data_IF_376653217147
#
_entry.id   IF_376653217147
#
_cell.length_a   1.000
_cell.length_b   1.000
_cell.length_c   1.000
_cell.angle_alpha   90.00
_cell.angle_beta   90.00
_cell.angle_gamma   90.00
#
_symmetry.space_group_name_H-M   'P 1'
#
loop_
_entity.id
_entity.type
_entity.pdbx_description
1 polymer ?
#
# COMPACT_ATOMS: atom_id res chain seq x y z
N UNK A 1 4.14 -9.14 23.92
CA UNK A 1 3.81 -9.23 22.38
C UNK A 1 3.78 -7.66 21.89
N UNK A 2 4.67 -7.21 21.22
CA UNK A 2 3.86 -5.57 21.18
C UNK A 2 3.44 -5.64 19.50
N UNK A 3 1.95 -5.22 19.52
CA UNK A 3 1.07 -5.22 18.27
C UNK A 3 1.68 -3.61 17.56
N UNK A 4 1.82 -3.64 16.34
CA UNK A 4 1.70 -2.48 15.78
C UNK A 4 0.89 -2.43 14.68
N UNK A 5 0.44 -1.25 13.80
CA UNK A 5 -0.62 -1.18 12.90
C UNK A 5 0.36 -0.53 11.46
N UNK A 6 -0.13 -1.68 10.43
CA UNK A 6 0.33 -0.77 8.97
C UNK A 6 -0.45 -0.12 8.45
N UNK A 7 -0.67 0.91 8.52
CA UNK A 7 -1.94 2.42 7.30
C UNK A 7 -1.58 1.98 6.04
N UNK A 8 -2.35 1.90 5.25
CA UNK A 8 -2.59 1.84 3.88
C UNK A 8 -3.62 2.88 3.87
N UNK A 9 -3.51 4.25 2.67
CA UNK A 9 -4.22 5.16 2.08
C UNK A 9 -4.69 4.47 0.89
N UNK A 10 -5.96 4.34 0.62
CA UNK A 10 -6.39 3.65 -0.17
C UNK A 10 -6.95 4.94 -1.03
N UNK A 11 -6.92 5.17 -2.36
CA UNK A 11 -8.05 5.92 -3.56
C UNK A 11 -9.09 5.10 -3.49
N UNK A 12 -10.55 5.78 -2.87
CA UNK A 12 -11.65 4.83 -3.06
C UNK A 12 -12.48 4.75 -4.73
N UNK A 13 -11.89 5.56 -5.31
CA UNK A 13 -11.97 5.87 -6.84
C UNK A 13 -13.58 6.62 -7.22
N UNK A 14 -14.30 7.13 -5.86
CA UNK A 14 -15.19 8.54 -5.75
C UNK A 14 -14.42 10.11 -5.20
N UNK A 15 -13.10 9.80 -5.30
CA UNK A 15 -12.36 11.19 -5.19
C UNK A 15 -12.00 11.36 -3.59
N UNK A 16 -12.24 10.57 -2.35
CA UNK A 16 -12.59 9.53 -1.62
C UNK A 16 -10.64 9.23 -1.71
N UNK A 17 -10.54 9.15 0.13
CA UNK A 17 -9.47 8.32 0.77
C UNK A 17 -9.90 6.96 1.80
N UNK A 18 -9.40 6.23 1.95
CA UNK A 18 -9.77 5.55 2.97
C UNK A 18 -8.54 4.48 3.59
N UNK A 19 -8.79 4.69 4.80
CA UNK A 19 -7.48 3.62 5.55
C UNK A 19 -7.81 2.63 5.82
N UNK A 20 -7.27 1.66 5.62
CA UNK A 20 -6.65 0.43 5.99
C UNK A 20 -5.84 -0.20 7.40
N UNK A 21 -6.46 -0.62 8.61
CA UNK A 21 -5.31 -1.01 9.18
C UNK A 21 -4.84 -2.50 8.98
N UNK A 22 -3.80 -3.15 9.08
CA UNK A 22 -3.21 -3.87 8.80
C UNK A 22 -3.05 -4.22 10.34
N UNK A 23 -2.84 -5.04 11.24
CA UNK A 23 -1.84 -5.66 12.43
C UNK A 23 -1.07 -6.59 12.24
N UNK A 24 0.00 -6.37 12.90
CA UNK A 24 1.02 -7.12 13.04
C UNK A 24 2.15 -6.54 14.24
N UNK A 25 2.36 -8.14 14.47
CA UNK A 25 2.87 -8.46 16.07
C UNK A 25 4.37 -8.34 15.59
N UNK A 26 5.11 -7.74 16.28
CA UNK A 26 6.43 -7.39 16.87
C UNK A 26 7.09 -8.81 17.09
N UNK A 27 8.04 -9.05 16.22
CA UNK A 27 8.72 -10.24 16.82
C UNK A 27 9.96 -10.10 17.60
N UNK A 28 10.81 -11.61 17.45
CA UNK A 28 12.47 -11.63 17.73
C UNK A 28 13.31 -10.83 16.46
N UNK A 29 12.07 -11.34 15.64
CA UNK A 29 12.57 -10.98 14.11
C UNK A 29 11.86 -9.61 13.72
N UNK A 30 12.64 -8.39 13.84
CA UNK A 30 11.58 -7.68 13.65
C UNK A 30 11.50 -7.59 12.24
N UNK A 31 10.07 -7.15 11.86
CA UNK A 31 9.66 -7.27 10.36
C UNK A 31 9.24 -5.64 10.56
N UNK A 32 10.04 -4.90 9.02
CA UNK A 32 10.06 -3.07 9.46
C UNK A 32 8.30 -2.94 8.49
N UNK A 33 8.31 -1.55 9.05
CA UNK A 33 7.09 -1.56 8.26
C UNK A 33 6.80 -1.56 6.35
N UNK A 34 8.06 -1.36 6.21
CA UNK A 34 8.22 -1.33 4.51
C UNK A 34 7.84 -2.86 4.17
N UNK A 35 8.71 -3.90 4.66
CA UNK A 35 8.46 -5.15 4.76
C UNK A 35 6.75 -5.62 5.04
N UNK A 36 6.18 -5.22 5.92
CA UNK A 36 4.73 -5.63 5.83
C UNK A 36 3.77 -4.78 4.58
N UNK A 37 4.09 -3.82 4.75
CA UNK A 37 4.02 -3.08 3.10
C UNK A 37 4.12 -4.24 2.02
N UNK A 38 5.35 -4.49 1.65
CA UNK A 38 5.60 -5.02 0.27
C UNK A 38 4.77 -6.93 0.58
N UNK A 39 4.40 -7.11 2.14
CA UNK A 39 4.29 -8.61 1.42
C UNK A 39 2.46 -8.47 1.73
N UNK A 40 1.78 -7.03 1.47
CA UNK A 40 0.22 -7.50 1.49
C UNK A 40 0.09 -6.79 0.38
N UNK A 41 0.81 -6.07 -0.39
CA UNK A 41 0.38 -5.14 -1.89
C UNK A 41 0.48 -5.81 -2.98
N UNK A 42 0.75 -5.69 -3.65
CA UNK A 42 1.18 -5.93 -5.03
C UNK A 42 1.28 -4.99 -6.08
N UNK A 43 2.56 -5.26 -7.30
CA UNK A 43 2.79 -4.24 -8.50
C UNK A 43 2.26 -4.77 -9.82
N UNK A 44 1.20 -3.83 -9.76
CA UNK A 44 1.19 -4.02 -11.42
C UNK A 44 1.52 -2.90 -12.17
N UNK A 45 1.65 -2.74 -13.46
CA UNK A 45 1.71 -2.35 -14.71
C UNK A 45 0.12 -1.34 -15.42
N UNK A 46 0.77 -0.29 -15.29
CA UNK A 46 -0.42 0.68 -15.31
C UNK A 46 -0.71 1.16 -16.67
N UNK A 47 -1.79 0.28 -17.01
CA UNK A 47 -1.96 -0.05 -18.86
C UNK A 47 -2.25 1.65 -19.66
N UNK A 48 -2.44 2.59 -18.50
CA UNK A 48 -2.27 4.25 -18.81
C UNK A 48 -1.28 4.60 -19.04
N UNK A 49 -0.81 4.08 -18.87
CA UNK A 49 0.88 4.53 -18.69
C UNK A 49 1.42 4.97 -20.05
N UNK A 50 1.65 5.92 -20.41
CA UNK A 50 2.25 6.72 -21.49
C UNK A 50 3.89 7.59 -20.84
N UNK A 51 4.59 7.68 -22.14
CA UNK A 51 5.68 8.47 -21.71
C UNK A 51 5.34 9.80 -21.90
N UNK A 52 6.01 10.83 -21.46
CA UNK A 52 5.29 11.94 -20.65
C UNK A 52 4.06 12.43 -20.48
N UNK A 53 2.95 11.55 -20.12
CA UNK A 53 1.67 11.92 -19.90
C UNK A 53 1.54 12.12 -18.22
N UNK A 54 2.57 12.14 -17.52
CA UNK A 54 2.69 12.09 -16.01
C UNK A 54 2.06 11.27 -14.93
N UNK A 55 1.58 10.35 -15.32
CA UNK A 55 1.18 8.77 -14.83
C UNK A 55 2.44 8.35 -14.47
N UNK A 56 2.36 7.64 -13.67
CA UNK A 56 3.02 6.25 -12.79
C UNK A 56 3.43 4.93 -13.97
N UNK A 57 4.42 4.42 -13.82
CA UNK A 57 4.51 3.33 -14.63
C UNK A 57 4.10 2.41 -13.66
N UNK A 58 4.20 2.07 -12.79
CA UNK A 58 3.58 0.65 -11.86
C UNK A 58 2.91 1.24 -10.68
N UNK A 59 1.38 0.94 -10.36
CA UNK A 59 0.64 0.73 -9.74
C UNK A 59 0.62 -0.06 -8.29
N UNK A 60 0.37 0.33 -7.26
CA UNK A 60 0.29 -0.36 -5.82
C UNK A 60 -0.76 -0.97 -5.52
N UNK A 61 -1.27 -1.78 -5.63
CA UNK A 61 -2.34 -2.27 -5.29
C UNK A 61 -2.71 -2.85 -4.00
N UNK A 62 -4.02 -2.84 -3.19
CA UNK A 62 -4.41 -4.05 -2.29
C UNK A 62 -5.54 -4.59 -2.25
N UNK A 63 -5.96 -5.43 -2.07
CA UNK A 63 -7.30 -6.12 -2.60
C UNK A 63 -8.08 -5.57 -4.35
N UNK A 64 -7.36 -5.17 -4.74
CA UNK A 64 -7.51 -4.68 -6.23
C UNK A 64 -7.87 -2.97 -5.68
N UNK A 65 -7.26 -2.30 -4.92
CA UNK A 65 -7.52 -1.39 -4.84
C UNK A 65 -6.00 0.06 -4.62
N UNK A 66 -6.50 0.94 -5.60
CA UNK A 66 -5.32 1.80 -5.40
C UNK A 66 -4.57 2.41 -4.42
N UNK A 67 -3.33 1.83 -3.48
CA UNK A 67 -3.13 2.43 -2.48
C UNK A 67 -1.69 3.49 -2.89
N UNK A 68 -1.87 5.23 -2.04
CA UNK A 68 -1.20 5.96 -2.55
C UNK A 68 -0.56 5.99 -1.69
N UNK A 69 -0.09 6.14 -0.97
CA UNK A 69 0.85 5.86 0.70
C UNK A 69 0.39 4.87 1.67
N UNK A 70 1.59 4.68 2.82
CA UNK A 70 0.99 3.91 3.99
C UNK A 70 2.07 4.73 4.58
N UNK A 71 2.06 4.02 5.94
CA UNK A 71 2.67 4.66 7.32
C UNK A 71 2.66 3.53 8.38
N UNK A 72 3.10 3.25 9.42
CA UNK A 72 2.97 2.69 10.51
C UNK A 72 2.66 4.17 12.00
#
# INVERSE_FOLDING_TARGET
MKVVFLILVIYSGDGGLKYEKIPFAYSLLPITCDEMFEKNVKYVENPNYKEGNGEVWVLTKYKNQNVVAHYC
#
